data_IF_554481749409
#
_entry.id   IF_554481749409
#
_cell.length_a   1.000
_cell.length_b   1.000
_cell.length_c   1.000
_cell.angle_alpha   90.00
_cell.angle_beta   90.00
_cell.angle_gamma   90.00
#
_symmetry.space_group_name_H-M   'P 1'
#
loop_
_entity.id
_entity.type
_entity.pdbx_description
1 polymer ?
#
# COMPACT_ATOMS: atom_id res chain seq x y z
N UNK A 1 -11.05 -36.23 18.33
CA UNK A 1 -12.39 -35.83 17.48
C UNK A 1 -12.92 -34.39 17.80
N UNK A 2 -12.94 -32.99 17.25
CA UNK A 2 -14.27 -31.87 17.51
C UNK A 2 -14.89 -31.80 17.28
N UNK A 3 -16.51 -31.78 17.37
CA UNK A 3 -17.72 -31.81 16.37
C UNK A 3 -18.29 -30.72 16.98
N UNK A 4 -19.07 -30.32 15.67
CA UNK A 4 -19.72 -28.84 15.21
C UNK A 4 -19.12 -27.07 15.52
N UNK A 5 -17.58 -27.56 15.08
CA UNK A 5 -16.90 -26.40 15.20
C UNK A 5 -17.65 -25.52 14.35
N UNK A 6 -17.34 -24.30 14.68
CA UNK A 6 -17.06 -22.94 13.85
C UNK A 6 -16.32 -22.08 14.45
N UNK A 7 -15.80 -21.24 13.20
CA UNK A 7 -14.82 -20.49 13.05
C UNK A 7 -15.39 -18.73 13.03
N UNK A 8 -14.97 -18.32 13.73
CA UNK A 8 -15.81 -16.17 13.57
C UNK A 8 -14.59 -15.87 12.99
N UNK A 9 -14.60 -15.30 11.95
CA UNK A 9 -13.61 -14.71 11.00
C UNK A 9 -14.45 -13.53 9.73
N UNK A 10 -14.54 -12.59 10.46
CA UNK A 10 -15.33 -11.61 9.80
C UNK A 10 -14.00 -10.08 9.30
N UNK A 11 -14.02 -10.07 7.96
CA UNK A 11 -13.25 -9.04 7.26
C UNK A 11 -13.71 -7.96 8.44
N UNK A 12 -12.58 -6.71 8.82
CA UNK A 12 -12.61 -5.58 8.93
C UNK A 12 -13.11 -4.67 7.89
N UNK A 13 -13.07 -3.73 8.19
CA UNK A 13 -13.36 -2.40 7.29
C UNK A 13 -12.17 -2.25 6.80
N UNK A 14 -12.64 -1.63 5.05
CA UNK A 14 -10.88 -1.49 4.68
C UNK A 14 -10.35 -2.89 4.09
N UNK A 15 -11.36 -3.93 4.09
CA UNK A 15 -11.06 -5.37 3.05
C UNK A 15 -12.53 -5.85 2.39
N UNK A 16 -12.32 -5.52 1.26
CA UNK A 16 -13.51 -5.74 0.25
C UNK A 16 -13.59 -7.00 0.15
N UNK A 17 -14.71 -8.12 0.83
CA UNK A 17 -14.59 -9.22 0.30
C UNK A 17 -14.90 -9.97 -1.23
N UNK A 18 -14.05 -10.96 -1.78
CA UNK A 18 -14.30 -11.48 -3.17
C UNK A 18 -14.61 -12.53 -2.83
N UNK A 19 -13.99 -13.99 -2.36
CA UNK A 19 -14.40 -15.21 -2.24
C UNK A 19 -13.99 -15.57 -0.47
N UNK A 20 -14.73 -16.83 -0.53
CA UNK A 20 -13.96 -18.17 0.42
C UNK A 20 -14.27 -19.38 -0.14
N UNK A 21 -12.92 -20.05 0.19
CA UNK A 21 -13.03 -21.65 -0.15
C UNK A 21 -12.46 -22.50 0.79
N UNK A 22 -13.91 -22.74 1.73
CA UNK A 22 -13.61 -23.92 2.65
C UNK A 22 -13.08 -25.49 2.58
N UNK A 23 -12.28 -25.65 2.69
CA UNK A 23 -11.96 -27.40 2.72
C UNK A 23 -12.96 -28.64 2.88
N UNK A 24 -13.70 -27.87 4.03
CA UNK A 24 -14.81 -28.10 4.40
C UNK A 24 -15.93 -27.55 5.16
N UNK A 25 -17.47 -27.96 5.01
CA UNK A 25 -18.46 -26.98 5.70
C UNK A 25 -18.47 -25.49 4.40
N UNK A 26 -19.38 -24.32 5.01
CA UNK A 26 -19.83 -23.59 4.86
C UNK A 26 -19.20 -22.25 5.39
N UNK A 27 -18.85 -21.25 4.49
CA UNK A 27 -18.16 -19.47 5.06
C UNK A 27 -19.77 -18.61 4.79
N UNK A 28 -20.20 -17.80 5.69
CA UNK A 28 -21.12 -16.54 5.52
C UNK A 28 -20.48 -15.28 5.79
N UNK A 29 -19.79 -14.91 4.45
CA UNK A 29 -19.44 -13.47 4.52
C UNK A 29 -19.92 -12.33 5.44
N UNK A 30 -21.00 -12.59 5.11
CA UNK A 30 -21.93 -11.01 6.11
C UNK A 30 -21.89 -10.96 7.45
N UNK A 31 -21.46 -12.15 8.09
CA UNK A 31 -21.28 -13.19 9.48
C UNK A 31 -20.02 -13.24 9.63
N UNK A 32 -19.03 -13.75 8.87
CA UNK A 32 -17.70 -14.23 8.90
C UNK A 32 -17.69 -15.70 9.45
N UNK A 33 -18.84 -16.16 9.46
CA UNK A 33 -19.03 -17.43 10.49
C UNK A 33 -18.60 -18.50 9.73
N UNK A 34 -17.69 -19.32 9.62
CA UNK A 34 -17.16 -20.87 9.09
C UNK A 34 -17.63 -22.04 9.84
N UNK A 35 -18.78 -22.40 9.27
CA UNK A 35 -19.35 -24.07 10.12
C UNK A 35 -18.54 -24.75 9.39
N UNK A 36 -17.70 -25.31 10.17
CA UNK A 36 -16.36 -26.20 9.94
C UNK A 36 -17.14 -27.78 9.92
N UNK A 37 -17.49 -28.08 11.16
CA UNK A 37 -18.20 -29.31 11.38
C UNK A 37 -17.35 -30.26 12.54
N UNK A 38 -17.24 -31.05 11.91
CA UNK A 38 -16.55 -32.26 12.59
C UNK A 38 -15.28 -32.12 12.33
N UNK A 39 -13.98 -32.31 13.21
CA UNK A 39 -12.46 -31.86 12.72
C UNK A 39 -11.92 -32.98 13.68
N UNK A 40 -11.23 -33.79 13.00
CA UNK A 40 -10.20 -34.81 13.25
C UNK A 40 -8.79 -34.61 13.84
N UNK A 41 -8.19 -35.36 14.32
CA UNK A 41 -6.64 -35.52 14.76
C UNK A 41 -6.06 -35.85 13.33
N UNK A 42 -6.19 -36.36 11.97
CA UNK A 42 -5.75 -36.67 11.11
C UNK A 42 -5.63 -35.88 9.87
N UNK A 43 -6.81 -34.82 9.73
CA UNK A 43 -6.59 -33.77 8.62
C UNK A 43 -6.77 -32.21 8.86
N UNK A 44 -6.22 -31.11 9.01
CA UNK A 44 -6.12 -29.95 9.50
C UNK A 44 -7.37 -29.61 8.21
N UNK A 45 -8.26 -28.89 8.26
CA UNK A 45 -9.35 -28.08 7.80
C UNK A 45 -8.74 -26.42 7.58
N UNK A 46 -9.32 -25.94 6.66
CA UNK A 46 -8.87 -24.44 6.01
C UNK A 46 -9.62 -23.48 5.60
N UNK A 47 -9.78 -22.59 5.41
CA UNK A 47 -10.62 -21.29 4.92
C UNK A 47 -9.08 -20.61 4.14
N UNK A 48 -9.66 -20.38 3.08
CA UNK A 48 -8.87 -19.28 2.15
C UNK A 48 -10.08 -18.66 1.83
N UNK A 49 -9.70 -17.38 2.48
CA UNK A 49 -10.00 -16.23 2.28
C UNK A 49 -9.58 -15.03 1.05
N UNK A 50 -10.58 -14.51 0.25
CA UNK A 50 -9.82 -13.85 -1.02
C UNK A 50 -10.26 -12.08 -0.72
N UNK A 51 -9.92 -11.41 -0.63
CA UNK A 51 -10.39 -9.95 -0.47
C UNK A 51 -9.36 -8.27 -1.11
N UNK A 52 -10.26 -7.71 -1.58
CA UNK A 52 -9.45 -6.48 -1.67
C UNK A 52 -9.24 -5.21 -1.00
N UNK A 53 -8.13 -4.88 -0.49
CA UNK A 53 -7.76 -3.95 0.35
C UNK A 53 -8.07 -2.16 -0.36
N UNK A 54 -9.44 -2.04 0.34
CA UNK A 54 -9.73 -1.01 0.16
C UNK A 54 -9.83 0.51 1.11
N UNK A 55 -8.99 0.31 2.25
CA UNK A 55 -8.74 1.25 2.72
C UNK A 55 -7.43 1.13 3.04
N UNK A 56 -6.65 2.71 2.73
CA UNK A 56 -5.54 3.13 2.82
C UNK A 56 -5.11 3.12 4.47
N UNK A 57 -5.37 3.08 5.70
CA UNK A 57 -4.77 2.44 6.90
C UNK A 57 -4.95 1.28 6.79
N UNK A 58 -3.41 0.62 7.70
CA UNK A 58 -3.53 -1.01 8.35
C UNK A 58 -4.82 -1.61 8.51
N UNK A 59 -4.69 -2.89 7.98
CA UNK A 59 -5.94 -3.35 8.82
C UNK A 59 -5.39 -5.04 9.67
N UNK A 60 -6.39 -5.61 10.44
CA UNK A 60 -5.90 -6.55 10.77
C UNK A 60 -7.26 -7.58 10.49
N UNK A 61 -6.98 -8.51 10.17
CA UNK A 61 -7.98 -9.67 10.32
C UNK A 61 -7.71 -10.58 11.70
N UNK A 62 -8.71 -11.12 12.12
CA UNK A 62 -9.02 -12.27 13.19
C UNK A 62 -9.80 -12.96 13.14
N UNK A 63 -9.29 -14.88 13.22
CA UNK A 63 -10.10 -15.62 13.09
C UNK A 63 -10.13 -16.05 14.64
N UNK A 64 -11.18 -16.66 15.06
CA UNK A 64 -11.40 -17.24 16.63
C UNK A 64 -12.57 -18.45 16.69
N UNK A 65 -12.04 -19.54 17.00
CA UNK A 65 -12.59 -20.84 17.15
C UNK A 65 -14.26 -20.11 18.10
N UNK A 66 -15.21 -20.27 17.33
CA UNK A 66 -16.33 -19.45 18.32
C UNK A 66 -17.28 -20.47 18.75
N UNK A 67 -16.88 -22.25 18.56
CA UNK A 67 -17.73 -23.07 19.19
C UNK A 67 -17.24 -24.44 18.75
N UNK A 68 -17.10 -25.41 19.54
CA UNK A 68 -16.48 -26.55 19.90
C UNK A 68 -17.72 -27.31 20.91
N UNK A 69 -18.22 -28.77 20.72
CA UNK A 69 -18.76 -29.55 21.29
C UNK A 69 -18.12 -29.86 22.72
N UNK A 70 -16.33 -30.13 22.07
CA UNK A 70 -15.25 -30.91 22.72
C UNK A 70 -14.92 -29.88 23.77
N UNK A 71 -14.49 -30.37 24.84
CA UNK A 71 -13.38 -29.46 26.09
C UNK A 71 -12.37 -28.87 25.85
N UNK A 72 -11.70 -27.86 25.58
CA UNK A 72 -10.58 -27.04 25.29
C UNK A 72 -10.06 -27.08 26.69
N UNK A 73 -8.93 -27.83 26.75
CA UNK A 73 -8.18 -27.48 27.86
C UNK A 73 -7.24 -26.44 27.71
N UNK A 74 -6.69 -25.73 26.30
CA UNK A 74 -6.17 -24.52 26.35
C UNK A 74 -6.67 -23.12 25.41
N UNK A 75 -8.39 -22.68 25.88
CA UNK A 75 -8.70 -21.68 25.14
C UNK A 75 -8.07 -20.25 24.31
N UNK A 76 -6.21 -19.97 25.00
CA UNK A 76 -5.92 -18.95 25.11
C UNK A 76 -5.19 -19.10 23.18
N UNK A 77 -4.94 -20.21 23.06
CA UNK A 77 -4.61 -20.19 21.61
C UNK A 77 -6.15 -20.36 20.48
N UNK A 78 -7.02 -20.25 20.77
CA UNK A 78 -8.19 -20.31 19.64
C UNK A 78 -8.64 -19.61 19.07
N UNK A 79 -7.49 -18.00 19.04
CA UNK A 79 -7.67 -17.17 18.36
C UNK A 79 -6.24 -16.81 17.21
N UNK A 80 -6.24 -15.94 16.36
CA UNK A 80 -4.76 -15.97 15.61
C UNK A 80 -5.24 -14.51 14.38
N UNK A 81 -4.43 -14.23 14.12
CA UNK A 81 -4.47 -12.80 13.45
C UNK A 81 -3.70 -12.29 12.36
N UNK A 82 -4.37 -11.57 11.38
CA UNK A 82 -3.16 -11.48 10.46
C UNK A 82 -3.34 -9.90 10.03
N UNK A 83 -2.13 -8.73 9.88
CA UNK A 83 -2.31 -7.64 9.28
C UNK A 83 -1.94 -7.57 7.79
N UNK A 84 -2.95 -6.39 7.05
CA UNK A 84 -1.98 -5.92 6.13
C UNK A 84 -1.65 -4.46 5.93
N UNK A 85 -0.93 -3.88 5.79
CA UNK A 85 -0.32 -2.46 5.69
C UNK A 85 -0.40 -1.95 4.17
N UNK A 86 -1.50 -1.43 3.53
CA UNK A 86 -1.09 -0.22 2.26
C UNK A 86 0.30 -0.12 2.34
N UNK A 87 0.61 -0.25 0.95
CA UNK A 87 1.50 0.85 0.83
C UNK A 87 1.38 2.07 0.49
N UNK A 88 2.09 3.13 1.12
CA UNK A 88 1.84 4.87 0.82
C UNK A 88 3.18 5.56 0.59
N UNK A 89 3.03 6.02 -0.31
CA UNK A 89 4.21 6.95 -0.66
C UNK A 89 3.86 8.83 -0.65
N UNK A 90 4.15 9.74 -0.17
CA UNK A 90 3.65 11.28 -0.09
C UNK A 90 4.34 12.16 -0.37
N UNK A 91 4.77 12.17 -2.10
CA UNK A 91 5.27 13.05 -2.97
C UNK A 91 5.24 14.80 -2.29
N UNK A 92 6.79 15.25 -2.97
CA UNK A 92 6.13 16.49 -2.52
C UNK A 92 7.13 17.25 -3.27
N UNK A 93 7.10 18.56 -3.80
CA UNK A 93 8.17 19.60 -4.63
C UNK A 93 7.72 20.31 -4.40
N UNK A 94 8.75 20.89 -4.33
CA UNK A 94 9.15 22.61 -4.13
C UNK A 94 9.67 23.05 -5.73
N UNK A 95 9.90 24.48 -6.25
CA UNK A 95 10.09 24.80 -6.90
C UNK A 95 10.78 25.92 -6.48
N UNK A 96 12.27 26.76 -6.68
CA UNK A 96 12.46 28.02 -6.87
C UNK A 96 13.45 28.62 -7.48
N UNK A 97 14.10 29.44 -8.02
CA UNK A 97 14.43 29.95 -8.89
C UNK A 97 15.78 31.16 -8.30
N UNK A 98 16.80 31.22 -8.79
CA UNK A 98 18.01 32.28 -8.23
C UNK A 98 17.69 33.76 -8.13
N UNK A 99 17.01 34.29 -9.41
CA UNK A 99 16.77 35.48 -9.51
C UNK A 99 15.34 35.25 -9.22
N UNK A 100 14.40 35.95 -8.59
CA UNK A 100 12.83 35.84 -9.14
C UNK A 100 12.82 37.88 -10.21
N UNK A 101 13.80 38.33 -9.79
CA UNK A 101 13.55 39.59 -10.77
C UNK A 101 14.97 39.71 -11.72
N UNK A 102 15.28 39.09 -12.91
CA UNK A 102 16.59 39.22 -14.09
C UNK A 102 16.12 39.95 -14.70
N UNK A 103 17.00 40.70 -15.32
CA UNK A 103 16.81 41.25 -16.10
C UNK A 103 17.00 40.66 -17.87
N UNK A 104 16.23 41.17 -19.09
CA UNK A 104 16.76 40.43 -19.72
C UNK A 104 17.75 39.76 -20.61
N UNK A 105 17.92 38.87 -20.65
CA UNK A 105 19.40 37.89 -20.94
C UNK A 105 19.95 37.89 -20.12
N UNK A 106 19.75 37.85 -18.72
CA UNK A 106 20.46 37.07 -17.38
C UNK A 106 20.05 35.65 -17.65
N UNK A 107 20.93 34.69 -17.08
CA UNK A 107 20.81 33.51 -16.83
C UNK A 107 20.37 33.04 -15.14
N UNK A 108 19.07 32.68 -15.22
CA UNK A 108 18.72 32.19 -14.26
C UNK A 108 18.57 30.52 -14.11
N UNK A 109 18.77 30.05 -12.75
CA UNK A 109 18.60 28.82 -12.60
C UNK A 109 17.15 28.20 -11.98
N UNK A 110 16.23 27.60 -12.13
CA UNK A 110 15.22 26.90 -11.56
C UNK A 110 15.99 25.47 -11.04
N UNK A 111 15.35 25.14 -9.65
CA UNK A 111 15.72 24.40 -8.93
C UNK A 111 14.36 23.63 -8.33
N UNK A 112 14.12 21.88 -8.78
CA UNK A 112 12.64 21.38 -8.54
C UNK A 112 13.30 20.27 -7.42
N UNK A 113 13.30 20.69 -6.07
CA UNK A 113 12.87 19.91 -5.30
C UNK A 113 12.26 18.45 -4.73
N UNK A 114 12.17 17.33 -5.18
CA UNK A 114 11.40 16.28 -5.05
C UNK A 114 11.33 15.64 -3.70
N UNK A 115 10.82 15.15 -3.11
CA UNK A 115 10.65 14.42 -1.73
C UNK A 115 10.11 13.66 -1.51
N UNK A 116 9.82 12.22 -0.88
CA UNK A 116 8.85 11.45 -0.09
C UNK A 116 9.24 11.61 1.27
N UNK A 117 7.98 12.34 1.61
CA UNK A 117 8.28 12.09 3.09
C UNK A 117 6.74 11.01 3.91
N UNK A 118 6.13 10.33 2.49
CA UNK A 118 5.61 9.06 3.16
C UNK A 118 6.80 7.47 3.95
N UNK A 119 6.09 7.03 4.00
CA UNK A 119 6.35 5.87 4.56
C UNK A 119 6.97 4.66 3.59
N UNK A 120 6.27 4.62 2.65
CA UNK A 120 6.95 3.75 1.58
C UNK A 120 7.32 4.46 0.29
N UNK A 121 8.69 4.05 -0.50
CA UNK A 121 9.07 4.23 -1.47
C UNK A 121 8.13 4.21 -2.52
N UNK A 122 8.80 5.40 -3.60
CA UNK A 122 7.69 5.67 -5.14
C UNK A 122 8.59 4.83 -5.77
N UNK A 123 7.76 4.42 -7.23
CA UNK A 123 8.65 4.08 -7.67
C UNK A 123 7.83 4.44 -9.59
N UNK A 124 8.48 4.88 -10.34
CA UNK A 124 8.26 5.49 -11.33
C UNK A 124 7.67 6.52 -11.58
N UNK A 125 8.40 7.38 -10.58
CA UNK A 125 8.54 8.63 -10.77
C UNK A 125 8.59 9.72 -11.93
N UNK A 126 7.51 10.47 -12.35
CA UNK A 126 7.94 11.16 -13.25
C UNK A 126 7.54 12.73 -12.99
N UNK A 127 8.18 13.88 -13.17
CA UNK A 127 8.28 14.83 -12.81
C UNK A 127 7.88 15.48 -14.12
N UNK A 128 6.88 16.69 -14.09
CA UNK A 128 6.99 17.04 -15.84
C UNK A 128 7.06 18.91 -15.64
N UNK A 129 7.94 19.38 -16.06
CA UNK A 129 8.48 20.70 -16.00
C UNK A 129 8.77 21.41 -17.18
N UNK A 130 7.83 22.15 -18.24
CA UNK A 130 8.09 22.78 -19.18
C UNK A 130 8.15 24.16 -19.27
N UNK A 131 9.46 24.63 -19.60
CA UNK A 131 10.03 25.83 -19.61
C UNK A 131 9.09 27.03 -20.53
N UNK A 132 8.11 27.90 -19.92
CA UNK A 132 7.13 28.62 -20.29
C UNK A 132 7.63 29.51 -21.24
N UNK A 133 7.09 29.54 -22.86
CA UNK A 133 7.53 30.70 -23.52
C UNK A 133 7.80 32.16 -22.78
N UNK A 134 9.09 32.36 -23.67
CA UNK A 134 9.88 33.58 -22.81
C UNK A 134 11.30 33.21 -22.34
N UNK A 135 11.04 32.11 -22.30
CA UNK A 135 12.57 31.34 -21.62
C UNK A 135 13.00 30.38 -22.48
N UNK A 136 14.58 30.86 -22.72
CA UNK A 136 15.17 29.67 -23.30
C UNK A 136 15.71 28.51 -22.70
N UNK A 137 16.42 26.96 -22.76
CA UNK A 137 16.44 26.19 -22.25
C UNK A 137 17.90 26.28 -22.64
N UNK A 138 19.11 26.20 -21.58
CA UNK A 138 20.37 26.47 -21.47
C UNK A 138 20.76 24.35 -21.03
N UNK A 139 20.52 24.22 -20.31
CA UNK A 139 21.05 23.07 -20.04
C UNK A 139 20.12 22.40 -18.32
N UNK A 140 19.94 21.30 -18.25
CA UNK A 140 19.19 20.75 -16.83
C UNK A 140 20.75 19.37 -16.32
N UNK A 141 20.41 19.67 -15.10
CA UNK A 141 21.73 18.76 -14.14
C UNK A 141 20.71 17.63 -13.27
N UNK A 142 20.07 16.99 -13.44
CA UNK A 142 19.34 15.92 -12.39
C UNK A 142 20.36 15.40 -11.61
N UNK A 143 19.64 14.78 -10.42
CA UNK A 143 20.52 14.97 -9.34
C UNK A 143 20.35 12.94 -9.41
N UNK A 144 19.41 12.81 -9.78
CA UNK A 144 18.91 11.58 -10.85
C UNK A 144 17.77 11.40 -12.02
N UNK A 145 18.10 10.31 -12.40
CA UNK A 145 17.35 10.61 -13.94
C UNK A 145 17.78 11.02 -15.15
N UNK A 146 16.68 11.53 -15.78
CA UNK A 146 17.29 12.60 -16.97
C UNK A 146 16.07 13.17 -17.48
N UNK A 147 16.18 14.77 -17.70
CA UNK A 147 15.16 15.77 -18.05
C UNK A 147 15.32 15.77 -19.57
N UNK A 148 14.12 15.76 -20.54
CA UNK A 148 13.70 16.10 -21.76
C UNK A 148 13.26 17.26 -21.95
N UNK A 149 14.23 18.32 -22.86
CA UNK A 149 13.72 19.44 -23.06
C UNK A 149 12.26 19.85 -23.59
N UNK A 150 12.57 19.20 -24.56
CA UNK A 150 11.19 19.24 -25.67
C UNK A 150 10.07 19.32 -25.28
N UNK A 151 9.83 18.40 -24.08
CA UNK A 151 8.65 17.56 -23.19
C UNK A 151 8.65 18.72 -21.87
N UNK A 152 9.51 18.96 -21.57
CA UNK A 152 9.63 19.25 -19.68
C UNK A 152 9.12 18.07 -18.89
N UNK A 153 9.96 16.66 -19.51
CA UNK A 153 9.74 15.44 -18.74
C UNK A 153 11.18 15.27 -17.65
N UNK A 154 10.89 15.44 -16.30
CA UNK A 154 12.15 14.81 -15.19
C UNK A 154 11.58 12.89 -15.20
N UNK A 155 12.38 12.08 -16.06
CA UNK A 155 11.93 10.79 -15.34
C UNK A 155 13.04 10.46 -14.25
N UNK A 156 12.14 10.41 -12.95
CA UNK A 156 12.97 10.48 -11.75
C UNK A 156 13.61 8.86 -11.75
N UNK A 157 12.28 8.06 -11.80
CA UNK A 157 12.32 6.80 -11.07
C UNK A 157 11.78 6.18 -9.95
N UNK A 158 12.75 5.62 -9.16
CA UNK A 158 12.70 5.09 -7.52
C UNK A 158 13.05 6.18 -6.59
N UNK A 159 12.10 6.86 -5.79
CA UNK A 159 12.39 7.68 -4.99
C UNK A 159 11.95 7.29 -3.43
N UNK A 160 13.29 6.76 -2.62
CA UNK A 160 13.06 6.77 -1.03
C UNK A 160 12.97 7.98 -0.37
N UNK A 161 12.15 7.56 0.93
CA UNK A 161 11.74 8.43 1.97
C UNK A 161 13.11 8.89 2.74
N UNK A 162 14.19 9.20 2.30
CA UNK A 162 15.32 9.66 3.27
C UNK A 162 15.98 10.85 2.30
N UNK A 163 16.14 11.05 0.51
CA UNK A 163 17.02 11.61 0.12
C UNK A 163 16.28 12.28 -1.00
N UNK A 164 15.74 13.59 -1.04
CA UNK A 164 14.98 14.21 -2.00
C UNK A 164 15.63 14.51 -3.56
N UNK A 165 15.44 14.68 -4.09
CA UNK A 165 16.10 14.73 -5.75
C UNK A 165 15.83 16.05 -6.46
N UNK A 166 17.16 16.31 -6.81
CA UNK A 166 16.60 17.49 -7.80
C UNK A 166 16.86 18.01 -9.19
N UNK A 167 16.35 18.32 -9.96
CA UNK A 167 16.25 19.23 -11.49
C UNK A 167 17.11 20.60 -11.10
#
# INVERSE_FOLDING_TARGET
TATNVSVQDLLPAGLSFLSATPSQGSYVNGTGVWTVGTVTTATPQTLQVQATVVGSGSQTNTATISHSDQFDPNPGNNSASATVTPQQADLQLTKTVSNPTPNVGDTITFTVTLSNVGPTTATNVGVQDLLPAGLSFLSATPSQGSYVNGTGVWTVGTVTTATPQTL
#
